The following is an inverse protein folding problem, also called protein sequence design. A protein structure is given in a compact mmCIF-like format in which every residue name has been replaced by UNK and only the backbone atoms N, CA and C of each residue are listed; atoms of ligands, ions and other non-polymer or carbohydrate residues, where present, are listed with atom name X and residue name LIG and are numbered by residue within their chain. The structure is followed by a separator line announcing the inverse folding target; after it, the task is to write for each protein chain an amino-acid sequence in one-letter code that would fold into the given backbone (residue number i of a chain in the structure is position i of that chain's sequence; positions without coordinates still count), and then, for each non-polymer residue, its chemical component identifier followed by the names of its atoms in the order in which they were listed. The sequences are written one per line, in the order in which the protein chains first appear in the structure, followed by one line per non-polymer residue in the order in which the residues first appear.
data_IF_186201434239
#
_entry.id   IF_186201434239
#
_cell.length_a   1.000
_cell.length_b   1.000
_cell.length_c   1.000
_cell.angle_alpha   90.00
_cell.angle_beta   90.00
_cell.angle_gamma   90.00
#
_symmetry.space_group_name_H-M   'P 1'
#
loop_
_entity.id
_entity.type
_entity.pdbx_description
1 polymer ?
#
# COMPACT_ATOMS: atom_id res chain seq x y z
N UNK A 1 -3.08 -11.98 8.34
CA UNK A 1 -3.31 -10.64 8.06
C UNK A 1 -4.37 -9.81 9.38
N UNK A 2 -3.71 -8.70 9.53
CA UNK A 2 -4.31 -7.71 10.65
C UNK A 2 -5.63 -6.96 9.80
N UNK A 3 -6.75 -7.21 9.96
CA UNK A 3 -8.22 -6.45 9.68
C UNK A 3 -7.78 -5.02 9.28
N UNK A 4 -7.28 -4.34 10.22
CA UNK A 4 -6.91 -2.99 10.24
C UNK A 4 -6.06 -2.74 8.66
N UNK A 5 -5.01 -3.69 8.48
CA UNK A 5 -3.57 -3.51 7.99
C UNK A 5 -4.69 -3.92 6.32
N UNK A 6 -5.33 -5.11 6.45
CA UNK A 6 -6.28 -5.33 5.10
C UNK A 6 -7.35 -4.10 4.80
N UNK A 7 -7.88 -3.80 5.57
CA UNK A 7 -8.93 -2.23 4.96
C UNK A 7 -7.89 -1.33 4.78
N UNK A 8 -6.98 -1.23 5.35
CA UNK A 8 -5.95 0.08 4.92
C UNK A 8 -5.04 -0.23 3.37
N UNK A 9 -4.53 -1.38 2.69
CA UNK A 9 -4.25 -2.10 1.68
C UNK A 9 -5.63 -2.06 0.38
N UNK A 10 -6.77 -1.90 0.91
CA UNK A 10 -8.01 -2.01 -0.03
C UNK A 10 -8.17 -0.63 -0.36
N UNK A 11 -8.15 0.75 0.63
CA UNK A 11 -7.67 1.69 0.30
C UNK A 11 -7.34 2.52 -0.37
N UNK A 12 -6.08 1.91 -0.25
CA UNK A 12 -5.15 2.18 -0.95
C UNK A 12 -4.54 1.66 -2.18
N UNK A 13 -5.51 0.63 -2.45
CA UNK A 13 -6.02 0.10 -3.70
C UNK A 13 -7.07 1.24 -4.69
N UNK A 14 -7.70 1.54 -4.20
CA UNK A 14 -8.91 2.49 -4.04
C UNK A 14 -8.44 3.62 -4.84
N UNK A 15 -7.61 4.19 -4.16
CA UNK A 15 -6.73 5.34 -4.40
C UNK A 15 -6.06 5.54 -5.38
N UNK A 16 -4.96 4.39 -5.71
CA UNK A 16 -4.58 4.20 -6.56
C UNK A 16 -5.00 3.99 -8.17
N UNK A 17 -6.11 3.37 -8.01
CA UNK A 17 -6.92 3.30 -9.58
C UNK A 17 -7.55 4.83 -9.83
N UNK A 18 -8.46 5.69 -8.58
CA UNK A 18 -8.48 6.82 -8.88
C UNK A 18 -7.69 7.91 -9.19
N UNK A 19 -6.29 7.56 -9.13
CA UNK A 19 -5.32 8.76 -9.13
C UNK A 19 -5.32 8.12 -10.60
N UNK A 20 -4.82 7.14 -11.07
CA UNK A 20 -4.92 6.77 -12.43
C UNK A 20 -5.71 7.20 -13.18
N UNK A 21 -7.06 7.09 -12.64
CA UNK A 21 -8.28 7.92 -13.75
C UNK A 21 -7.82 9.34 -13.44
N UNK A 22 -8.09 9.76 -12.60
CA UNK A 22 -7.15 11.32 -12.75
C UNK A 22 -6.31 12.08 -13.48
N UNK A 23 -5.27 11.56 -13.10
CA UNK A 23 -4.21 11.71 -14.09
C UNK A 23 -4.50 11.61 -15.87
N UNK A 24 -4.76 10.43 -16.06
CA UNK A 24 -5.60 10.24 -17.75
C UNK A 24 -6.56 11.29 -18.05
N UNK A 25 -7.56 11.93 -17.39
CA UNK A 25 -8.34 12.87 -17.33
C UNK A 25 -7.88 14.24 -17.36
N UNK A 26 -6.75 14.21 -16.90
CA UNK A 26 -6.30 15.51 -16.67
C UNK A 26 -5.73 16.37 -17.85
N UNK A 27 -6.24 16.63 -18.53
CA UNK A 27 -6.12 17.38 -19.79
C UNK A 27 -5.39 18.75 -19.37
N UNK A 28 -6.37 19.45 -18.83
CA UNK A 28 -6.29 21.14 -18.22
C UNK A 28 -5.89 21.59 -16.69
N UNK A 29 -5.56 19.99 -16.31
CA UNK A 29 -5.16 20.44 -14.62
C UNK A 29 -6.34 20.64 -13.32
N UNK A 30 -7.24 20.27 -13.91
CA UNK A 30 -8.60 20.07 -13.68
C UNK A 30 -8.65 19.16 -12.10
N UNK A 31 -7.68 18.29 -12.69
CA UNK A 31 -7.70 17.69 -11.47
C UNK A 31 -6.67 17.27 -10.62
N UNK A 32 -5.51 18.43 -10.36
CA UNK A 32 -4.70 18.51 -9.49
C UNK A 32 -4.55 18.41 -7.96
N UNK A 33 -5.43 19.07 -7.87
CA UNK A 33 -6.34 19.20 -6.46
C UNK A 33 -6.59 17.25 -5.97
N UNK A 34 -7.18 16.68 -6.88
CA UNK A 34 -7.47 15.73 -6.25
C UNK A 34 -6.76 14.49 -6.69
N UNK A 35 -5.67 14.58 -7.86
CA UNK A 35 -4.47 13.89 -7.44
C UNK A 35 -3.64 13.94 -6.51
N UNK A 36 -3.47 15.23 -5.68
CA UNK A 36 -2.78 16.01 -4.81
C UNK A 36 -3.38 15.31 -3.17
N UNK A 37 -4.87 14.69 -3.35
CA UNK A 37 -4.90 14.18 -2.13
C UNK A 37 -5.32 12.74 -1.97
N UNK A 38 -5.11 12.41 -3.27
CA UNK A 38 -4.93 11.04 -4.00
C UNK A 38 -3.76 10.42 -3.24
N UNK A 39 -2.45 11.09 -3.60
CA UNK A 39 -1.34 10.76 -2.92
C UNK A 39 -0.87 11.34 -1.91
N UNK A 40 -1.27 12.32 -1.20
CA UNK A 40 -1.51 12.15 -0.03
C UNK A 40 -2.46 11.05 0.99
N UNK A 41 -2.95 10.41 0.60
CA UNK A 41 -4.02 9.67 1.12
C UNK A 41 -3.37 8.16 1.10
N UNK A 42 -2.55 7.90 0.15
CA UNK A 42 -1.60 6.47 -0.17
C UNK A 42 -0.72 6.49 0.92
N UNK A 43 -0.24 7.84 0.85
CA UNK A 43 1.28 8.27 1.62
C UNK A 43 0.80 7.52 3.37
N UNK A 44 0.14 8.48 3.72
CA UNK A 44 -0.69 8.57 4.91
C UNK A 44 -0.79 6.97 5.17
N UNK A 45 -1.86 6.21 4.34
CA UNK A 45 -2.26 4.93 5.15
C UNK A 45 -1.23 4.13 4.84
N UNK A 46 -0.14 4.33 3.76
CA UNK A 46 1.14 3.40 4.11
C UNK A 46 2.09 3.49 5.32
N UNK A 47 1.81 4.91 5.82
CA UNK A 47 2.35 5.41 7.04
C UNK A 47 1.72 4.52 8.14
N UNK A 48 0.49 4.42 8.35
CA UNK A 48 -0.54 3.86 9.32
C UNK A 48 -0.42 2.34 9.15
N UNK A 49 0.18 1.88 8.26
CA UNK A 49 0.63 0.47 8.02
C UNK A 49 1.66 0.13 8.87
N UNK A 50 2.93 1.08 8.50
CA UNK A 50 4.04 0.53 8.72
C UNK A 50 4.35 0.83 10.48
N UNK A 51 3.73 1.80 11.25
CA UNK A 51 3.07 2.14 12.72
C UNK A 51 2.81 0.62 13.32
N UNK A 52 1.47 0.39 12.88
CA UNK A 52 0.98 -0.77 13.07
C UNK A 52 1.63 -2.23 12.79
N UNK A 53 2.31 -2.16 12.21
CA UNK A 53 2.67 -3.18 11.44
C UNK A 53 4.43 -3.20 12.81
N UNK A 54 5.17 -2.16 13.17
CA UNK A 54 5.88 -2.04 14.09
C UNK A 54 5.45 -2.49 15.40
N UNK A 55 4.28 -2.31 15.88
CA UNK A 55 3.26 -2.39 17.00
C UNK A 55 2.83 -4.10 17.36
N UNK A 56 2.88 -5.13 16.16
CA UNK A 56 2.22 -6.09 16.02
C UNK A 56 3.36 -7.26 16.66
N UNK A 57 4.24 -6.58 16.55
CA UNK A 57 5.89 -7.47 17.49
C UNK A 57 6.21 -8.47 16.15
N UNK A 58 7.49 -8.46 15.58
CA UNK A 58 8.17 -9.19 14.30
C UNK A 58 8.11 -10.81 14.74
N UNK A 59 6.84 -11.25 14.94
CA UNK A 59 6.97 -13.42 14.53
C UNK A 59 7.07 -13.36 12.83
N UNK A 60 8.15 -12.86 12.20
CA UNK A 60 8.19 -13.04 10.93
C UNK A 60 8.19 -14.72 10.54
N UNK A 61 7.21 -15.08 9.93
CA UNK A 61 6.62 -16.40 9.77
C UNK A 61 7.98 -17.35 8.74
N UNK A 62 8.92 -18.36 9.14
CA UNK A 62 9.55 -19.07 8.49
C UNK A 62 8.91 -19.49 7.19
N UNK A 63 9.99 -19.41 5.80
CA UNK A 63 11.08 -19.08 5.71
C UNK A 63 11.66 -17.90 5.82
N UNK A 64 10.72 -16.24 6.08
CA UNK A 64 11.10 -15.05 5.85
C UNK A 64 12.14 -14.14 7.05
N UNK A 65 12.09 -15.39 8.03
CA UNK A 65 13.08 -14.67 9.43
C UNK A 65 14.58 -14.55 9.16
N UNK A 66 14.97 -15.43 7.84
CA UNK A 66 16.25 -14.75 7.74
C UNK A 66 16.65 -13.81 6.54
N UNK A 67 15.48 -13.05 6.19
CA UNK A 67 15.13 -11.94 4.83
C UNK A 67 15.63 -10.82 5.82
N UNK A 68 15.70 -9.59 5.17
CA UNK A 68 15.52 -8.49 6.10
C UNK A 68 14.50 -7.72 5.68
N UNK A 69 14.53 -6.64 6.47
CA UNK A 69 12.56 -6.07 6.62
C UNK A 69 12.58 -5.22 5.36
N UNK A 70 13.32 -4.64 4.65
CA UNK A 70 13.67 -4.11 3.40
C UNK A 70 13.62 -5.42 2.18
N UNK A 71 13.96 -6.53 2.30
CA UNK A 71 13.48 -6.95 1.50
C UNK A 71 12.14 -8.18 1.84
N UNK A 72 11.75 -8.34 2.89
CA UNK A 72 10.33 -8.53 2.87
C UNK A 72 9.27 -7.48 2.20
N UNK A 73 9.57 -5.70 2.30
CA UNK A 73 8.79 -5.26 1.94
C UNK A 73 9.07 -5.03 0.67
N UNK A 74 9.96 -5.40 0.26
CA UNK A 74 10.17 -5.39 -1.29
C UNK A 74 9.70 -6.74 -2.69
N UNK A 75 9.58 -7.52 -1.75
CA UNK A 75 9.02 -9.00 -2.26
C UNK A 75 7.47 -9.44 -1.89
N UNK A 76 7.01 -8.46 -0.88
CA UNK A 76 5.58 -9.15 -0.90
C UNK A 76 4.99 -8.40 -2.21
N UNK A 77 5.42 -7.27 -3.04
CA UNK A 77 4.86 -6.63 -4.00
C UNK A 77 5.06 -7.28 -5.37
N UNK A 78 5.28 -8.54 -5.22
CA UNK A 78 5.58 -9.81 -6.64
C UNK A 78 5.20 -11.01 -6.55
N UNK A 79 4.19 -11.42 -5.87
CA UNK A 79 3.81 -13.25 -5.54
C UNK A 79 2.81 -13.38 -4.42
N UNK A 80 1.21 -13.41 -4.87
CA UNK A 80 0.04 -13.92 -4.38
C UNK A 80 -0.83 -13.78 -5.50
N UNK A 81 -0.68 -13.70 -6.42
CA UNK A 81 -1.48 -14.61 -7.57
C UNK A 81 -1.05 -15.53 -8.47
N UNK A 82 -0.64 -16.74 -7.64
CA UNK A 82 -0.52 -17.72 -8.07
C UNK A 82 -0.49 -19.14 -7.57
N UNK A 83 -2.28 -19.95 -6.85
CA UNK A 83 -2.40 -20.83 -6.73
C UNK A 83 -3.56 -20.65 -6.16
N UNK A 84 -4.80 -20.96 -7.09
CA UNK A 84 -5.95 -22.53 -6.79
C UNK A 84 -6.10 -22.89 -8.24
#
# INVERSE_FOLDING_TARGET
MNHLISILFEAIAQLEENLDEYKKKNYDNSFDNAIGLAEWGIKWRKEQIQEISATLNPQIPEPYASMSRDEILGGIGQYDICNI
#
